data_IF_548340985075
#
_entry.id   IF_548340985075
#
_cell.length_a   1.000
_cell.length_b   1.000
_cell.length_c   1.000
_cell.angle_alpha   90.00
_cell.angle_beta   90.00
_cell.angle_gamma   90.00
#
_symmetry.space_group_name_H-M   'P 1'
#
loop_
_entity.id
_entity.type
_entity.pdbx_description
1 polymer ?
#
# COMPACT_ATOMS: atom_id res chain seq x y z
N UNK A 1 2.97 10.31 -5.97
CA UNK A 1 1.36 9.17 -5.03
C UNK A 1 0.14 10.08 -4.33
N UNK A 2 -1.20 9.81 -4.14
CA UNK A 2 -2.71 10.41 -3.89
C UNK A 2 -2.49 10.56 -2.34
N UNK A 3 -2.61 11.85 -1.95
CA UNK A 3 -3.37 12.28 -0.26
C UNK A 3 -4.59 11.49 0.55
N UNK A 4 -5.18 11.47 -0.70
CA UNK A 4 -6.71 10.73 -0.64
C UNK A 4 -7.02 9.18 -0.55
N UNK A 5 -5.93 8.39 -0.94
CA UNK A 5 -5.94 7.29 -0.59
C UNK A 5 -5.71 6.78 0.56
N UNK A 6 -6.59 6.09 1.40
CA UNK A 6 -7.49 6.12 2.78
C UNK A 6 -7.54 4.61 3.04
N UNK A 7 -7.85 3.53 2.30
CA UNK A 7 -7.97 2.18 2.34
C UNK A 7 -7.01 1.42 1.33
N UNK A 8 -6.61 0.23 1.79
CA UNK A 8 -5.88 -0.72 1.46
C UNK A 8 -6.43 -0.85 -0.04
N UNK A 9 -8.06 -1.40 -0.67
CA UNK A 9 -8.28 -1.35 -1.71
C UNK A 9 -8.04 -0.03 -2.83
N UNK A 10 -7.92 1.36 -2.23
CA UNK A 10 -7.45 2.31 -2.96
C UNK A 10 -6.13 2.05 -3.05
N UNK A 11 -5.18 1.91 -2.23
CA UNK A 11 -3.68 1.73 -2.67
C UNK A 11 -3.09 0.82 -3.30
N UNK A 12 -3.70 -0.24 -2.95
CA UNK A 12 -3.25 -1.79 -3.72
C UNK A 12 -3.59 -1.01 -5.27
N UNK A 13 -4.98 -0.50 -5.27
CA UNK A 13 -5.50 0.00 -6.75
C UNK A 13 -4.53 0.92 -7.49
N UNK A 14 -3.94 2.45 -7.01
CA UNK A 14 -3.20 3.41 -6.98
C UNK A 14 -1.63 2.56 -7.19
N UNK A 15 -1.41 1.46 -6.32
CA UNK A 15 0.09 0.77 -6.71
C UNK A 15 0.52 -0.08 -7.86
N UNK A 16 -0.35 -0.37 -8.32
CA UNK A 16 -0.68 -1.46 -10.10
C UNK A 16 -1.63 -1.03 -10.81
N UNK A 17 -2.53 -0.31 -10.92
CA UNK A 17 -3.43 -0.17 -11.90
C UNK A 17 -3.30 1.04 -12.38
N UNK A 18 -3.00 2.31 -10.94
CA UNK A 18 -3.09 3.69 -11.10
C UNK A 18 -4.36 4.09 -10.75
N UNK A 19 -4.28 5.88 -10.90
CA UNK A 19 -5.86 6.27 -10.67
C UNK A 19 -6.24 6.68 -12.00
N UNK A 20 -7.09 7.01 -12.30
CA UNK A 20 -7.75 7.89 -13.57
C UNK A 20 -6.48 8.93 -14.31
N UNK A 21 -6.28 8.21 -15.45
CA UNK A 21 -5.50 9.30 -16.26
C UNK A 21 -3.78 9.55 -15.91
N UNK A 22 -3.34 8.59 -15.09
CA UNK A 22 -2.53 8.50 -14.25
C UNK A 22 -1.46 7.13 -14.39
N UNK A 23 -0.06 7.22 -14.83
CA UNK A 23 0.29 6.07 -14.46
C UNK A 23 0.40 5.63 -13.04
N UNK A 24 0.05 4.01 -12.75
CA UNK A 24 0.44 3.14 -11.62
C UNK A 24 1.93 3.49 -10.91
N UNK A 25 1.90 3.17 -9.33
CA UNK A 25 2.93 3.69 -8.65
C UNK A 25 3.86 2.84 -9.11
N UNK A 26 4.45 1.32 -9.59
CA UNK A 26 4.77 0.71 -9.94
C UNK A 26 5.28 1.22 -11.37
N UNK A 27 4.32 1.30 -12.26
CA UNK A 27 5.12 1.40 -13.55
C UNK A 27 6.25 2.96 -13.05
N UNK A 28 5.61 4.17 -12.24
CA UNK A 28 6.25 5.17 -12.25
C UNK A 28 8.02 4.98 -11.06
N UNK A 29 7.90 4.07 -10.61
CA UNK A 29 8.94 3.86 -9.98
C UNK A 29 10.02 2.94 -11.18
N UNK A 30 9.46 1.84 -12.15
CA UNK A 30 10.14 1.50 -13.42
C UNK A 30 10.76 2.06 -14.78
N UNK A 31 10.13 3.37 -14.57
CA UNK A 31 10.23 4.20 -15.27
C UNK A 31 11.20 5.24 -14.84
N UNK A 32 11.07 5.57 -13.77
CA UNK A 32 11.62 6.50 -13.45
C UNK A 32 12.53 7.25 -11.98
N UNK A 33 12.48 5.93 -11.48
CA UNK A 33 12.99 5.06 -9.85
C UNK A 33 13.13 6.12 -9.14
N UNK A 34 13.77 6.99 -8.51
CA UNK A 34 13.63 7.95 -7.43
C UNK A 34 13.34 8.93 -7.72
N UNK A 35 13.24 9.30 -9.55
CA UNK A 35 13.35 10.81 -9.92
C UNK A 35 11.75 11.44 -9.67
N UNK A 36 10.83 10.36 -9.79
CA UNK A 36 9.44 10.61 -9.38
C UNK A 36 9.01 11.14 -8.16
N UNK A 37 9.64 11.00 -7.14
CA UNK A 37 9.69 11.18 -5.62
C UNK A 37 11.37 11.67 -4.56
N UNK A 38 11.89 12.88 -5.73
CA UNK A 38 12.57 13.17 -5.48
C UNK A 38 12.77 14.03 -4.19
N UNK A 39 11.61 14.80 -3.69
CA UNK A 39 11.46 15.13 -2.41
C UNK A 39 11.12 14.10 -1.41
N UNK A 40 11.74 14.98 -0.22
CA UNK A 40 12.39 14.26 1.47
C UNK A 40 10.64 13.56 1.31
N UNK A 41 9.64 14.81 1.66
CA UNK A 41 8.23 14.03 1.90
C UNK A 41 7.70 12.68 0.85
N UNK A 42 7.88 13.03 -0.38
CA UNK A 42 7.76 12.03 -1.36
C UNK A 42 8.11 10.96 -0.82
N UNK A 43 9.35 10.43 -0.79
CA UNK A 43 10.30 9.44 -0.53
C UNK A 43 9.67 8.42 0.52
N UNK A 44 9.53 9.80 2.03
CA UNK A 44 8.67 9.12 3.00
C UNK A 44 7.12 8.71 3.23
N UNK A 45 6.92 9.11 2.35
CA UNK A 45 5.74 8.88 1.71
C UNK A 45 5.36 7.27 0.96
N UNK A 46 6.16 7.43 0.21
CA UNK A 46 6.30 6.10 -0.94
C UNK A 46 6.95 4.87 0.09
N UNK A 47 7.82 5.09 1.26
CA UNK A 47 8.24 3.76 1.49
C UNK A 47 7.23 3.44 2.45
N UNK A 48 6.67 4.50 3.49
CA UNK A 48 5.28 4.18 4.35
C UNK A 48 4.39 3.27 3.51
N UNK A 49 3.53 3.76 2.33
CA UNK A 49 2.76 2.96 1.71
C UNK A 49 3.50 1.77 0.91
N UNK A 50 4.81 1.44 0.72
CA UNK A 50 5.63 0.04 0.11
C UNK A 50 5.61 -0.69 1.32
N UNK A 51 5.44 -0.42 2.50
CA UNK A 51 5.40 -1.37 3.53
C UNK A 51 4.19 -2.03 3.64
N UNK A 52 3.57 -1.37 3.56
CA UNK A 52 1.86 -2.00 3.53
C UNK A 52 1.43 -3.12 2.48
N UNK A 53 2.14 -2.56 1.09
CA UNK A 53 2.13 -3.41 -0.26
C UNK A 53 2.59 -4.79 0.52
N UNK A 54 3.59 -4.77 0.60
CA UNK A 54 4.62 -5.56 0.80
C UNK A 54 4.08 -6.47 1.98
N UNK A 55 3.38 -5.97 2.74
CA UNK A 55 2.66 -6.37 4.20
C UNK A 55 1.81 -7.60 3.84
N UNK A 56 1.03 -6.99 2.75
CA UNK A 56 -0.19 -7.39 2.26
C UNK A 56 0.05 -8.76 1.18
N UNK A 57 1.20 -8.78 0.34
CA UNK A 57 2.24 -9.63 -0.54
C UNK A 57 2.59 -11.11 -0.18
N UNK A 58 3.11 -10.63 1.78
CA UNK A 58 3.77 -11.48 2.55
C UNK A 58 1.85 -12.36 3.28
N UNK A 59 1.10 -11.34 3.43
CA UNK A 59 0.32 -11.69 4.43
C UNK A 59 -0.72 -12.99 3.38
N UNK A 60 -0.91 -13.05 2.08
CA UNK A 60 -1.37 -13.14 0.94
C UNK A 60 -0.24 -14.96 0.73
N UNK A 61 0.79 -14.30 0.78
CA UNK A 61 1.49 -15.82 0.62
C UNK A 61 1.31 -16.64 1.46
N UNK A 62 1.72 -16.12 2.78
CA UNK A 62 1.55 -16.69 3.94
C UNK A 62 0.33 -17.42 4.29
N UNK A 63 -0.85 -17.07 3.73
CA UNK A 63 -2.51 -17.60 4.00
C UNK A 63 -2.72 -18.55 2.84
N UNK A 64 -2.17 -18.70 1.93
CA UNK A 64 -2.28 -18.89 0.47
C UNK A 64 -3.92 -18.44 0.16
N UNK A 65 -3.56 -16.99 -0.29
CA UNK A 65 -4.65 -16.37 -1.09
C UNK A 65 -4.29 -15.46 -2.19
N UNK A 66 -5.16 -15.43 -2.52
CA UNK A 66 -4.65 -14.10 -3.74
C UNK A 66 -4.70 -12.78 -3.60
N UNK A 67 -3.75 -11.94 -4.02
CA UNK A 67 -3.69 -10.70 -3.23
C UNK A 67 -4.50 -9.68 -3.30
N UNK A 68 -5.93 -9.90 -4.03
CA UNK A 68 -7.08 -9.33 -4.33
C UNK A 68 -7.88 -9.45 -2.64
N UNK A 69 -7.74 -10.56 -2.67
CA UNK A 69 -8.73 -11.93 -1.21
C UNK A 69 -8.05 -10.77 0.03
N UNK A 70 -6.69 -11.11 -0.23
CA UNK A 70 -5.77 -10.59 0.98
C UNK A 70 -6.74 -8.73 1.55
N UNK A 71 -6.38 -8.10 0.20
CA UNK A 71 -6.24 -6.70 0.50
C UNK A 71 -8.09 -6.49 1.31
N UNK A 72 -8.94 -7.53 0.53
CA UNK A 72 -10.00 -7.25 1.42
C UNK A 72 -10.11 -7.71 2.50
N UNK A 73 -9.70 -8.86 2.81
CA UNK A 73 -9.62 -9.33 3.89
C UNK A 73 -8.76 -8.46 5.29
N UNK A 74 -7.52 -7.81 5.03
CA UNK A 74 -7.21 -6.78 5.40
C UNK A 74 -7.90 -5.74 5.72
N UNK A 75 -8.54 -5.26 4.77
CA UNK A 75 -9.17 -3.77 5.03
C UNK A 75 -10.34 -3.90 5.53
N UNK A 76 -10.84 -5.30 5.62
CA UNK A 76 -12.02 -5.13 6.47
C UNK A 76 -11.85 -5.30 8.15
N UNK A 77 -10.08 -5.94 8.46
CA UNK A 77 -9.87 -6.11 9.48
C UNK A 77 -9.51 -4.40 10.05
N UNK A 78 -8.87 -4.00 9.33
CA UNK A 78 -8.43 -2.74 9.45
C UNK A 78 -9.55 -1.62 9.90
N UNK A 79 -10.92 -1.79 8.70
CA UNK A 79 -12.27 -0.85 9.38
C UNK A 79 -12.54 -0.88 10.96
N UNK A 80 -12.50 -2.03 10.95
CA UNK A 80 -13.17 -2.51 12.16
C UNK A 80 -12.29 -2.47 13.55
N UNK A 81 -11.19 -1.79 13.28
CA UNK A 81 -10.09 -1.82 14.06
C UNK A 81 -9.81 -0.02 14.51
N UNK A 82 -10.29 0.65 13.39
CA UNK A 82 -10.44 1.95 13.28
C UNK A 82 -9.24 2.27 12.70
N UNK A 83 -8.26 1.64 12.02
CA UNK A 83 -6.84 2.04 11.71
C UNK A 83 -6.76 2.91 10.38
N UNK A 84 -5.66 3.51 10.71
CA UNK A 84 -5.40 4.54 9.23
C UNK A 84 -4.07 3.72 8.77
N UNK A 85 -4.26 4.04 7.09
CA UNK A 85 -2.79 3.66 6.46
C UNK A 85 -1.54 4.00 7.27
N UNK A 86 -1.54 5.28 7.64
CA UNK A 86 -0.37 5.88 8.56
C UNK A 86 0.00 4.70 9.85
N UNK A 87 -0.97 4.86 10.44
CA UNK A 87 -1.11 3.79 11.88
C UNK A 87 -0.41 2.19 11.19
N UNK A 88 -0.87 1.57 10.21
CA UNK A 88 -0.45 0.51 9.84
C UNK A 88 1.17 0.59 9.44
N UNK A 89 1.33 1.44 8.88
CA UNK A 89 3.04 1.49 8.13
C UNK A 89 3.95 1.64 9.75
N UNK A 90 3.49 2.50 10.44
CA UNK A 90 4.31 2.49 11.63
C UNK A 90 4.19 1.25 12.36
N UNK A 91 2.98 0.29 12.37
CA UNK A 91 2.63 -0.49 13.15
C UNK A 91 2.56 -2.02 12.13
N UNK A 92 3.83 -2.37 11.58
CA UNK A 92 3.28 -3.58 10.09
C UNK A 92 3.28 -4.83 10.92
N UNK A 93 4.34 -5.30 11.75
CA UNK A 93 4.31 -6.67 12.41
C UNK A 93 2.98 -6.96 13.61
N UNK A 94 2.29 -5.52 14.28
CA UNK A 94 0.85 -5.85 15.06
C UNK A 94 -0.18 -5.67 14.01
N UNK A 95 -0.02 -5.16 12.73
CA UNK A 95 -1.12 -4.90 11.90
C UNK A 95 -1.27 -6.37 10.67
N UNK A 96 -0.10 -7.00 10.37
CA UNK A 96 0.13 -8.07 9.73
C UNK A 96 0.17 -9.54 10.56
N UNK A 97 0.17 -9.53 11.70
CA UNK A 97 0.53 -10.46 13.05
C UNK A 97 1.63 -11.26 12.69
N UNK A 98 2.66 -10.41 11.73
CA UNK A 98 3.92 -10.69 10.98
C UNK A 98 5.29 -10.76 12.33
#
# INVERSE_FOLDING_TARGET
MSRNTVTLDMLWREWYHGLPGGPSVEELERLYHVEWRRETKERRFYNRRRIIIEGIKNYAAQHRLTNEAAVALLEEKRSRQRKTLHWIAENPSIFFNV
#
